data_IF_533641370633
#
_entry.id   IF_533641370633
#
_cell.length_a   1.000
_cell.length_b   1.000
_cell.length_c   1.000
_cell.angle_alpha   90.00
_cell.angle_beta   90.00
_cell.angle_gamma   90.00
#
_symmetry.space_group_name_H-M   'P 1'
#
loop_
_entity.id
_entity.type
_entity.pdbx_description
1 polymer ?
#
# COMPACT_ATOMS: atom_id res chain seq x y z
N UNK A 1 -32.23 11.07 13.53
CA UNK A 1 -31.44 12.34 12.83
C UNK A 1 -30.81 12.99 13.75
N UNK A 2 -31.11 13.57 15.22
CA UNK A 2 -29.97 14.09 15.93
C UNK A 2 -28.14 13.38 15.80
N UNK A 3 -28.57 11.83 16.04
CA UNK A 3 -27.03 10.97 15.99
C UNK A 3 -26.61 11.53 14.55
N UNK A 4 -26.92 11.38 13.48
CA UNK A 4 -26.46 11.33 11.87
C UNK A 4 -25.87 13.05 11.84
N UNK A 5 -26.66 13.44 12.19
CA UNK A 5 -26.40 14.91 12.27
C UNK A 5 -24.61 15.42 13.49
N UNK A 6 -24.70 14.90 14.43
CA UNK A 6 -23.28 14.78 15.30
C UNK A 6 -22.48 13.66 14.58
N UNK A 7 -22.63 12.93 13.96
CA UNK A 7 -21.79 11.82 13.31
C UNK A 7 -21.31 12.50 12.29
N UNK A 8 -22.43 13.58 11.29
CA UNK A 8 -21.60 14.05 10.39
C UNK A 8 -20.48 15.70 11.05
N UNK A 9 -21.00 15.99 11.83
CA UNK A 9 -20.31 17.05 12.36
C UNK A 9 -18.72 16.50 12.74
N UNK A 10 -18.71 15.48 13.56
CA UNK A 10 -17.52 15.08 13.84
C UNK A 10 -16.88 14.79 12.55
N UNK A 11 -17.15 14.18 11.58
CA UNK A 11 -16.25 13.69 10.75
C UNK A 11 -15.91 15.07 9.47
N UNK A 12 -16.08 15.74 9.89
CA UNK A 12 -16.32 17.00 9.25
C UNK A 12 -15.08 18.10 10.01
N UNK A 13 -15.11 17.72 11.20
CA UNK A 13 -14.33 17.94 12.04
C UNK A 13 -12.83 17.01 11.64
N UNK A 14 -12.54 15.58 11.80
CA UNK A 14 -11.75 15.42 11.58
C UNK A 14 -11.27 15.40 10.22
N UNK A 15 -12.01 15.94 9.08
CA UNK A 15 -11.10 15.73 8.01
C UNK A 15 -10.57 17.30 8.15
N UNK A 16 -11.54 18.29 8.65
CA UNK A 16 -10.24 19.57 9.18
C UNK A 16 -9.51 19.73 9.39
N UNK A 17 -9.33 18.50 10.63
CA UNK A 17 -7.65 18.22 11.42
C UNK A 17 -6.76 17.60 10.81
N UNK A 18 -7.45 16.33 10.07
CA UNK A 18 -6.33 15.85 8.50
C UNK A 18 -5.74 16.48 7.80
N UNK A 19 -6.80 17.68 7.04
CA UNK A 19 -6.26 18.63 6.14
C UNK A 19 -4.79 19.26 6.75
N UNK A 20 -4.77 19.75 7.88
CA UNK A 20 -4.30 20.81 8.38
C UNK A 20 -3.04 20.05 8.47
N UNK A 21 -2.83 18.91 9.14
CA UNK A 21 -2.05 17.91 10.22
C UNK A 21 -0.69 17.46 8.43
N UNK A 22 -2.28 17.24 7.23
CA UNK A 22 -1.09 17.12 5.60
C UNK A 22 -0.76 17.94 5.18
N UNK A 23 -0.88 19.51 5.67
CA UNK A 23 -0.86 20.78 5.56
C UNK A 23 1.02 21.05 6.18
N UNK A 24 0.44 20.36 7.18
CA UNK A 24 2.01 20.61 8.17
C UNK A 24 2.80 19.85 7.97
N UNK A 25 2.51 18.98 7.27
CA UNK A 25 3.67 17.36 7.40
C UNK A 25 3.91 17.91 6.03
N UNK A 26 3.37 18.42 5.20
CA UNK A 26 3.99 18.56 3.41
C UNK A 26 4.88 19.49 3.55
N UNK A 27 4.87 20.70 4.48
CA UNK A 27 5.75 22.27 4.93
C UNK A 27 6.56 21.53 5.12
N UNK A 28 6.91 20.56 6.82
CA UNK A 28 7.84 20.49 7.02
C UNK A 28 8.85 19.38 6.86
N UNK A 29 8.00 18.97 5.52
CA UNK A 29 8.64 17.95 5.01
C UNK A 29 9.69 18.06 3.27
N UNK A 30 9.16 19.20 2.71
CA UNK A 30 9.72 20.18 1.89
C UNK A 30 11.29 20.39 1.92
N UNK A 31 12.05 19.96 1.14
CA UNK A 31 13.41 20.52 1.14
C UNK A 31 14.31 19.46 0.99
N UNK A 32 15.31 19.82 -0.03
CA UNK A 32 16.67 19.21 0.06
C UNK A 32 16.36 17.32 -0.47
N UNK A 33 16.25 17.33 -1.62
CA UNK A 33 16.65 16.06 -2.25
C UNK A 33 18.12 15.42 -2.38
N UNK A 34 18.15 14.23 -2.30
CA UNK A 34 19.63 13.44 -2.72
C UNK A 34 20.40 14.30 -3.49
N UNK A 35 20.00 14.52 -4.93
CA UNK A 35 20.17 15.52 -5.73
C UNK A 35 20.14 16.75 -5.74
N UNK A 36 21.14 17.42 -5.06
CA UNK A 36 21.35 18.59 -5.22
C UNK A 36 22.04 19.51 -6.49
N UNK A 37 21.75 20.66 -6.99
CA UNK A 37 22.12 21.43 -8.04
C UNK A 37 23.82 21.65 -7.13
N UNK A 38 23.88 22.46 -6.32
CA UNK A 38 25.09 23.00 -5.73
C UNK A 38 25.31 22.90 -4.34
N UNK A 39 26.45 22.59 -3.52
CA UNK A 39 26.78 22.54 -2.22
C UNK A 39 27.79 23.75 -1.90
N UNK A 40 27.55 24.37 -0.72
CA UNK A 40 28.60 25.30 0.03
C UNK A 40 28.77 25.11 1.71
N UNK A 41 29.27 26.06 1.74
CA UNK A 41 29.52 26.50 3.62
C UNK A 41 28.77 27.62 3.79
N UNK A 42 27.99 28.07 4.50
CA UNK A 42 27.40 29.62 4.75
C UNK A 42 27.68 29.56 6.00
N UNK A 43 28.21 30.96 5.93
CA UNK A 43 28.33 32.01 6.99
C UNK A 43 27.56 33.24 7.29
N UNK A 44 26.69 33.02 8.75
CA UNK A 44 25.90 33.60 9.13
C UNK A 44 26.51 35.47 8.84
N UNK A 45 25.75 36.60 8.21
CA UNK A 45 25.91 37.70 8.34
C UNK A 45 25.04 38.29 9.34
N UNK A 46 23.57 38.12 8.99
CA UNK A 46 22.92 39.25 9.69
C UNK A 46 21.45 38.25 9.85
N UNK A 47 20.61 38.15 11.34
CA UNK A 47 19.46 37.62 11.15
C UNK A 47 18.39 38.70 11.50
N UNK A 48 16.86 38.13 11.21
CA UNK A 48 16.35 38.65 11.75
C UNK A 48 15.01 38.15 12.31
N UNK A 49 15.17 38.39 13.67
CA UNK A 49 14.54 37.51 14.67
C UNK A 49 12.73 37.77 14.52
N UNK A 50 12.03 36.47 14.46
CA UNK A 50 10.66 36.42 14.77
C UNK A 50 10.12 35.77 15.76
N UNK A 51 9.42 36.08 16.74
CA UNK A 51 8.76 35.42 18.08
C UNK A 51 7.84 36.47 18.98
N UNK A 52 7.49 35.81 20.02
CA UNK A 52 7.67 34.62 20.47
C UNK A 52 6.36 33.69 19.98
N UNK A 53 5.83 34.29 19.24
CA UNK A 53 4.56 33.79 18.40
C UNK A 53 4.83 34.74 16.95
N UNK A 54 4.84 33.91 15.86
CA UNK A 54 5.20 34.26 14.52
C UNK A 54 4.25 33.31 13.34
N UNK A 55 4.07 33.62 11.91
CA UNK A 55 4.06 32.51 11.01
C UNK A 55 5.04 31.35 11.14
N UNK A 56 5.72 31.32 11.75
CA UNK A 56 6.65 30.03 11.12
C UNK A 56 6.11 29.21 12.89
N UNK A 57 5.99 29.78 13.72
CA UNK A 57 5.46 28.85 14.98
C UNK A 57 5.26 29.51 16.20
N UNK A 58 5.12 28.95 17.28
CA UNK A 58 5.44 28.96 18.89
C UNK A 58 6.54 29.52 18.95
N UNK A 59 7.50 30.37 19.59
CA UNK A 59 9.20 30.62 19.86
C UNK A 59 9.85 31.27 18.88
N UNK A 60 11.39 31.66 19.02
CA UNK A 60 11.74 32.87 18.21
C UNK A 60 12.46 31.75 17.41
N UNK A 61 12.19 32.46 15.99
CA UNK A 61 12.83 31.79 14.55
C UNK A 61 13.68 33.29 14.08
N UNK A 62 14.76 32.97 13.13
CA UNK A 62 15.43 33.54 12.62
C UNK A 62 15.65 33.76 11.01
N UNK A 63 15.43 34.23 10.54
CA UNK A 63 15.56 34.46 8.90
C UNK A 63 16.81 35.33 8.52
N UNK A 64 18.23 34.15 8.54
CA UNK A 64 19.49 35.08 8.13
C UNK A 64 19.80 34.89 6.90
N UNK A 65 20.62 36.17 6.62
CA UNK A 65 21.52 36.07 5.56
C UNK A 65 22.98 35.67 5.86
N UNK A 66 23.09 34.69 4.68
CA UNK A 66 24.50 34.27 4.83
C UNK A 66 25.30 34.51 3.78
N UNK A 67 26.60 34.88 4.22
CA UNK A 67 27.74 34.50 2.63
C UNK A 67 27.68 32.99 2.29
N UNK A 68 27.41 32.85 0.94
CA UNK A 68 27.44 31.40 0.73
C UNK A 68 28.96 31.17 0.07
N UNK A 69 30.02 30.22 0.17
CA UNK A 69 31.14 29.64 -0.71
C UNK A 69 30.89 28.48 -0.91
N UNK A 70 30.87 28.30 -2.27
CA UNK A 70 30.27 27.14 -3.00
C UNK A 70 31.31 26.75 -3.64
N UNK A 71 30.98 25.11 -3.63
CA UNK A 71 32.09 24.45 -4.37
C UNK A 71 32.77 24.67 -5.37
N UNK A 72 32.35 25.66 -5.88
CA UNK A 72 32.59 25.90 -7.70
C UNK A 72 33.54 27.25 -7.10
N UNK A 73 33.97 27.65 -6.02
CA UNK A 73 35.00 28.85 -5.66
C UNK A 73 33.82 30.17 -5.64
N UNK A 74 32.45 30.02 -5.29
CA UNK A 74 31.79 31.43 -5.93
C UNK A 74 31.23 31.65 -4.73
N UNK A 75 31.54 33.22 -3.81
CA UNK A 75 30.74 33.33 -2.93
C UNK A 75 29.46 34.01 -3.22
N UNK A 76 28.11 33.39 -3.02
CA UNK A 76 27.29 34.66 -3.05
C UNK A 76 26.22 34.99 -1.49
N UNK A 77 25.69 35.95 -1.41
CA UNK A 77 24.88 36.27 -0.45
C UNK A 77 23.57 35.80 -0.69
N UNK A 78 23.24 35.14 0.23
CA UNK A 78 21.82 34.30 0.32
C UNK A 78 20.82 34.77 1.34
N UNK A 79 19.43 34.69 1.68
CA UNK A 79 18.99 34.50 2.70
C UNK A 79 18.21 33.35 2.92
N UNK A 80 18.00 32.19 3.58
CA UNK A 80 17.80 31.89 4.10
C UNK A 80 16.52 31.64 4.94
N UNK A 81 15.25 30.55 4.61
CA UNK A 81 14.18 30.31 5.51
C UNK A 81 13.97 30.27 6.74
N UNK A 82 13.31 30.79 7.52
CA UNK A 82 13.45 31.07 8.83
C UNK A 82 13.45 29.47 9.88
N UNK A 83 14.27 29.46 10.77
CA UNK A 83 14.76 27.94 11.24
C UNK A 83 15.58 27.82 10.81
N UNK A 84 16.19 27.70 9.18
CA UNK A 84 17.48 27.12 8.76
C UNK A 84 18.56 27.33 9.29
N UNK A 85 19.33 28.20 9.62
CA UNK A 85 20.22 28.84 10.36
C UNK A 85 20.20 29.67 11.63
N UNK A 86 21.07 30.03 12.32
CA UNK A 86 21.11 30.24 14.01
C UNK A 86 22.31 31.60 14.21
N UNK A 87 22.16 32.71 14.46
CA UNK A 87 22.94 33.94 14.48
C UNK A 87 24.08 33.63 14.86
N UNK A 88 25.13 34.09 14.61
CA UNK A 88 26.63 33.72 14.90
C UNK A 88 26.98 32.40 13.91
N UNK A 89 26.39 31.86 13.31
CA UNK A 89 26.97 30.27 12.63
C UNK A 89 27.97 30.53 12.12
N UNK A 90 29.05 30.13 11.81
CA UNK A 90 30.08 29.85 11.36
C UNK A 90 30.12 28.33 9.92
N UNK A 91 30.40 28.33 9.14
CA UNK A 91 31.33 27.15 8.61
C UNK A 91 29.94 26.50 8.11
N UNK A 92 28.97 26.63 8.18
CA UNK A 92 27.45 25.67 8.50
C UNK A 92 27.42 25.14 6.70
N UNK A 93 27.25 24.04 6.52
CA UNK A 93 26.96 23.24 4.83
C UNK A 93 25.79 23.34 4.73
N UNK A 94 25.52 23.53 3.38
CA UNK A 94 24.33 24.25 2.96
C UNK A 94 24.12 23.94 1.28
N UNK A 95 23.06 24.02 0.64
CA UNK A 95 22.83 23.71 -0.19
C UNK A 95 21.67 24.18 -0.87
N UNK A 96 21.91 24.69 -2.86
CA UNK A 96 20.73 25.17 -3.54
C UNK A 96 20.29 24.15 -4.06
N UNK A 97 19.02 23.87 -4.37
CA UNK A 97 18.16 23.03 -5.74
C UNK A 97 17.20 23.98 -6.22
N UNK A 98 16.73 24.51 -7.34
CA UNK A 98 15.77 24.92 -7.85
C UNK A 98 15.49 26.45 -7.61
N UNK A 99 16.22 27.03 -6.83
CA UNK A 99 15.98 27.88 -6.24
C UNK A 99 15.76 28.16 -4.96
N UNK A 100 15.98 27.23 -4.31
CA UNK A 100 15.11 27.11 -2.89
C UNK A 100 16.73 26.81 -2.46
N UNK A 101 17.42 27.36 -0.97
CA UNK A 101 18.30 27.68 -0.52
C UNK A 101 18.16 26.79 1.12
N UNK A 102 18.95 26.22 1.36
CA UNK A 102 18.86 25.34 2.97
C UNK A 102 20.24 24.92 3.71
N UNK A 103 19.84 24.62 5.15
CA UNK A 103 20.80 23.99 5.19
C UNK A 103 21.27 22.56 4.78
N UNK A 104 22.47 21.96 5.05
CA UNK A 104 22.52 20.47 4.57
C UNK A 104 23.05 20.15 5.63
N UNK A 105 22.48 19.61 7.18
CA UNK A 105 22.59 18.89 8.06
C UNK A 105 22.26 17.11 7.80
N UNK A 106 21.14 16.94 7.56
CA UNK A 106 20.28 16.07 7.41
C UNK A 106 18.74 16.27 6.47
N UNK A 107 18.99 15.06 5.21
CA UNK A 107 17.74 15.16 4.19
C UNK A 107 16.77 14.16 5.04
N UNK A 108 16.69 13.90 6.31
CA UNK A 108 15.37 12.87 6.75
C UNK A 108 14.31 13.36 6.73
N UNK A 109 13.85 14.61 6.62
CA UNK A 109 12.44 15.53 6.14
C UNK A 109 12.02 15.13 4.75
N UNK A 110 12.95 15.23 4.00
CA UNK A 110 12.84 14.27 2.61
C UNK A 110 12.13 13.15 2.03
N UNK A 111 13.11 12.32 2.92
CA UNK A 111 12.58 10.85 3.27
C UNK A 111 11.28 10.77 3.84
N UNK A 112 10.83 11.12 4.71
CA UNK A 112 9.54 11.05 5.34
C UNK A 112 8.47 12.18 4.55
N UNK A 113 9.01 12.97 3.81
CA UNK A 113 7.84 13.57 3.00
C UNK A 113 6.64 12.84 2.04
N UNK A 114 7.24 12.19 1.29
CA UNK A 114 6.38 11.11 0.53
C UNK A 114 5.55 9.89 1.45
N UNK A 115 6.24 9.12 2.59
CA UNK A 115 5.52 8.15 3.17
C UNK A 115 3.95 8.91 4.43
N UNK A 116 5.12 9.93 4.70
CA UNK A 116 4.31 11.51 5.23
C UNK A 116 3.23 11.79 4.49
N UNK A 117 3.11 12.05 3.65
CA UNK A 117 1.81 12.71 2.73
C UNK A 117 1.24 11.56 2.24
N UNK A 118 1.86 10.43 1.74
CA UNK A 118 0.97 9.56 1.79
C UNK A 118 -0.22 8.90 2.51
N UNK A 119 0.06 8.82 3.66
CA UNK A 119 -0.03 8.39 5.14
C UNK A 119 -1.28 9.48 4.98
N UNK A 120 -1.50 10.71 5.85
CA UNK A 120 -1.59 11.98 6.08
C UNK A 120 -2.86 12.25 4.80
N UNK A 121 -2.45 11.97 3.54
CA UNK A 121 -3.72 12.60 2.32
C UNK A 121 -4.02 11.33 2.15
N UNK A 122 -4.07 9.74 2.59
CA UNK A 122 -5.01 8.27 2.93
C UNK A 122 -5.82 8.83 4.09
N UNK A 123 -5.71 9.23 4.98
CA UNK A 123 -6.19 9.78 6.02
C UNK A 123 -6.89 10.99 5.76
N UNK A 124 -7.13 11.64 5.69
CA UNK A 124 -7.32 12.90 4.78
C UNK A 124 -8.57 12.23 3.72
N UNK A 125 -8.25 11.47 2.59
CA UNK A 125 -9.11 11.02 1.61
C UNK A 125 -9.96 9.65 2.98
N UNK A 126 -9.83 9.20 4.08
CA UNK A 126 -11.07 8.35 4.10
C UNK A 126 -11.67 8.77 5.15
N UNK A 127 -11.02 10.57 5.63
CA UNK A 127 -11.99 11.45 6.64
C UNK A 127 -13.05 11.94 5.52
N UNK A 128 -12.61 12.31 4.19
CA UNK A 128 -13.36 13.13 3.33
C UNK A 128 -14.47 12.04 2.93
N UNK A 129 -13.98 10.72 2.73
CA UNK A 129 -15.15 9.58 2.39
C UNK A 129 -16.17 9.40 3.60
N UNK A 130 -15.32 9.44 4.79
CA UNK A 130 -16.12 9.93 5.62
C UNK A 130 -17.55 10.43 6.36
N UNK A 131 -17.42 11.82 5.92
CA UNK A 131 -17.92 13.21 5.72
C UNK A 131 -19.07 13.38 4.79
N UNK A 132 -18.36 12.77 3.56
CA UNK A 132 -19.54 13.00 2.00
C UNK A 132 -20.48 11.97 2.95
N UNK A 133 -19.99 10.76 3.23
CA UNK A 133 -21.21 9.42 3.31
C UNK A 133 -21.73 10.24 4.49
N UNK A 134 -21.58 10.48 5.77
CA UNK A 134 -22.27 10.88 6.66
C UNK A 134 -23.22 11.54 6.36
N UNK A 135 -23.10 13.00 5.67
CA UNK A 135 -23.99 14.03 5.20
C UNK A 135 -24.73 13.73 4.15
N UNK A 136 -24.44 12.86 3.56
CA UNK A 136 -25.26 11.57 2.38
C UNK A 136 -26.56 10.85 3.27
N UNK A 137 -25.71 10.45 4.20
CA UNK A 137 -27.12 9.72 5.21
C UNK A 137 -27.80 10.68 5.89
N UNK A 138 -27.15 11.97 6.66
CA UNK A 138 -28.21 13.00 7.20
C UNK A 138 -29.31 13.56 6.19
N UNK A 139 -28.66 13.90 5.18
CA UNK A 139 -29.60 14.78 4.47
C UNK A 139 -30.41 13.05 3.54
N UNK A 140 -30.43 12.56 3.44
CA UNK A 140 -31.14 11.44 3.33
C UNK A 140 -31.29 10.18 3.92
N UNK A 141 -31.79 10.52 5.08
CA UNK A 141 -32.36 9.28 6.40
C UNK A 141 -32.29 8.76 5.54
N UNK A 142 -32.22 7.01 5.70
CA UNK A 142 -32.88 5.67 5.61
C UNK A 142 -34.42 6.06 4.84
N UNK A 143 -34.67 6.26 3.92
CA UNK A 143 -36.25 6.62 3.74
C UNK A 143 -36.66 4.89 4.11
N UNK A 144 -37.32 4.79 5.49
CA UNK A 144 -37.97 3.56 5.48
C UNK A 144 -38.72 3.65 4.18
N UNK A 145 -38.67 2.25 3.23
CA UNK A 145 -39.58 2.28 2.59
C UNK A 145 -40.60 2.64 2.61
N UNK A 146 -41.49 3.75 2.11
CA UNK A 146 -43.21 4.30 2.18
C UNK A 146 -44.02 2.98 1.74
N UNK A 147 -44.64 2.37 2.64
CA UNK A 147 -45.59 1.52 2.25
C UNK A 147 -46.23 1.73 0.69
N UNK A 148 -45.05 0.69 -0.29
CA UNK A 148 -45.33 1.28 -1.89
C UNK A 148 -47.14 0.57 -2.16
N UNK A 149 -47.94 1.26 -2.88
CA UNK A 149 -48.82 0.77 -2.80
C UNK A 149 -49.25 -0.50 -3.36
N UNK A 150 -50.01 -1.35 -2.87
CA UNK A 150 -50.39 -3.00 -2.58
C UNK A 150 -50.26 -3.11 -3.81
N UNK A 151 -50.43 -2.96 -4.90
CA UNK A 151 -49.88 -3.62 -6.43
C UNK A 151 -48.60 -3.38 -7.17
N UNK A 152 -47.67 -2.17 -6.12
CA UNK A 152 -46.04 -2.62 -6.50
C UNK A 152 -45.30 -3.50 -5.69
N UNK A 153 -46.01 -3.54 -4.52
CA UNK A 153 -45.62 -4.09 -3.23
C UNK A 153 -45.04 -5.79 -3.60
N UNK A 154 -46.08 -6.21 -4.55
CA UNK A 154 -45.81 -7.93 -5.05
C UNK A 154 -44.60 -7.65 -6.07
N UNK A 155 -44.22 -6.89 -7.43
CA UNK A 155 -43.79 -6.87 -8.05
C UNK A 155 -42.42 -6.54 -7.57
N UNK A 156 -42.44 -5.77 -6.39
CA UNK A 156 -41.01 -5.49 -5.77
C UNK A 156 -40.39 -6.66 -5.22
N UNK A 157 -41.08 -7.05 -4.73
CA UNK A 157 -41.24 -8.07 -3.12
C UNK A 157 -40.80 -9.79 -4.28
N UNK A 158 -41.39 -9.65 -5.87
CA UNK A 158 -40.96 -10.24 -6.52
C UNK A 158 -39.54 -10.03 -7.56
N UNK A 159 -38.99 -9.08 -7.48
CA UNK A 159 -38.02 -8.55 -8.23
C UNK A 159 -36.97 -8.37 -6.46
N UNK A 160 -37.18 -8.23 -5.65
CA UNK A 160 -36.10 -8.49 -4.57
C UNK A 160 -36.00 -9.74 -3.70
N UNK A 161 -36.84 -11.10 -3.98
CA UNK A 161 -37.00 -12.39 -4.00
C UNK A 161 -35.70 -12.85 -4.66
N UNK A 162 -36.68 -12.51 -6.78
CA UNK A 162 -35.46 -12.95 -7.63
C UNK A 162 -34.18 -12.28 -7.52
N UNK A 163 -33.86 -11.09 -6.91
CA UNK A 163 -32.61 -10.96 -6.45
C UNK A 163 -32.03 -11.64 -5.53
N UNK A 164 -32.37 -11.52 -4.59
CA UNK A 164 -32.42 -12.80 -3.33
C UNK A 164 -31.86 -13.82 -3.62
N UNK A 165 -32.75 -14.70 -4.42
CA UNK A 165 -32.51 -16.05 -5.19
C UNK A 165 -31.33 -16.04 -6.35
N UNK A 166 -31.75 -14.48 -6.88
CA UNK A 166 -30.07 -14.45 -7.85
C UNK A 166 -28.85 -14.54 -6.89
N UNK A 167 -28.68 -13.96 -6.06
CA UNK A 167 -27.44 -13.48 -4.88
C UNK A 167 -27.12 -14.05 -4.18
N UNK A 168 -27.54 -15.88 -4.11
CA UNK A 168 -27.00 -16.68 -3.21
C UNK A 168 -26.46 -16.39 -1.94
N UNK A 169 -27.47 -16.06 -1.23
CA UNK A 169 -27.29 -15.49 0.29
C UNK A 169 -25.98 -16.30 1.03
N UNK A 170 -25.53 -15.14 1.73
CA UNK A 170 -24.22 -16.10 2.32
C UNK A 170 -24.17 -15.41 3.67
N UNK A 171 -24.54 -16.34 5.06
CA UNK A 171 -24.34 -16.14 6.11
C UNK A 171 -23.23 -16.05 6.88
N UNK A 172 -22.58 -15.54 8.00
CA UNK A 172 -21.51 -14.95 8.37
C UNK A 172 -21.29 -16.99 9.13
N UNK A 173 -22.19 -18.02 8.97
CA UNK A 173 -21.89 -19.54 9.70
C UNK A 173 -21.38 -19.82 8.26
N UNK A 174 -22.16 -19.63 7.44
CA UNK A 174 -21.67 -20.45 5.83
C UNK A 174 -20.38 -19.92 5.76
N UNK A 175 -19.92 -18.82 6.17
CA UNK A 175 -18.13 -18.09 5.79
C UNK A 175 -17.30 -18.67 6.59
N UNK A 176 -18.00 -19.13 7.73
CA UNK A 176 -16.73 -20.16 8.50
C UNK A 176 -16.80 -21.37 8.46
N UNK A 177 -17.89 -22.05 8.13
CA UNK A 177 -17.98 -23.41 7.83
C UNK A 177 -17.38 -23.96 6.18
N UNK A 178 -17.19 -22.91 5.32
CA UNK A 178 -16.60 -23.26 4.15
C UNK A 178 -14.92 -23.60 4.38
N UNK A 179 -14.84 -24.85 3.83
CA UNK A 179 -13.07 -25.04 4.19
C UNK A 179 -12.37 -23.61 3.23
N UNK A 180 -10.81 -23.41 3.41
CA UNK A 180 -10.35 -22.24 3.39
C UNK A 180 -9.67 -22.57 1.88
N UNK A 181 -9.89 -22.45 0.55
CA UNK A 181 -9.24 -22.45 -0.27
C UNK A 181 -7.92 -21.87 -0.40
N UNK A 182 -6.97 -22.86 -1.20
CA UNK A 182 -5.13 -21.81 -0.67
C UNK A 182 -5.13 -20.75 -1.35
N UNK A 183 -5.75 -20.84 -2.75
CA UNK A 183 -5.77 -19.55 -3.33
C UNK A 183 -6.06 -18.12 -2.23
N UNK A 184 -7.03 -18.55 -1.45
CA UNK A 184 -7.69 -17.69 -0.51
C UNK A 184 -6.35 -16.75 0.28
N UNK A 185 -6.00 -18.19 0.91
CA UNK A 185 -3.88 -18.00 1.52
C UNK A 185 -3.26 -17.43 0.93
N UNK A 186 -3.35 -17.34 -0.38
CA UNK A 186 -2.25 -16.36 -1.59
C UNK A 186 -2.62 -15.49 -1.37
N UNK A 187 -3.90 -15.04 -1.37
CA UNK A 187 -4.17 -13.95 -2.19
C UNK A 187 -3.68 -12.85 -0.54
N UNK A 188 -3.92 -13.50 0.34
CA UNK A 188 -3.92 -12.69 1.64
C UNK A 188 -2.28 -12.83 1.67
N UNK A 189 -1.59 -13.68 2.02
CA UNK A 189 0.04 -13.99 1.81
C UNK A 189 0.83 -12.72 1.05
N UNK A 190 -0.20 -12.83 -0.43
CA UNK A 190 0.62 -11.70 -1.39
C UNK A 190 0.40 -10.05 -1.20
N UNK A 191 -0.72 -10.01 -0.34
CA UNK A 191 -0.99 -8.57 0.36
C UNK A 191 -0.16 -8.22 1.43
N UNK A 192 0.02 -8.92 2.27
CA UNK A 192 1.23 -8.98 3.18
C UNK A 192 2.72 -8.42 2.61
N UNK A 193 2.87 -9.44 1.54
CA UNK A 193 3.85 -9.29 1.13
C UNK A 193 3.93 -8.03 0.07
N UNK A 194 3.11 -7.85 0.24
CA UNK A 194 3.60 -6.42 -0.71
C UNK A 194 3.37 -5.17 -0.03
N UNK A 195 2.59 -5.06 1.07
CA UNK A 195 3.03 -4.17 2.44
C UNK A 195 4.10 -4.60 2.81
N UNK A 196 4.93 -5.51 3.37
CA UNK A 196 6.22 -6.26 4.13
C UNK A 196 7.33 -5.45 2.65
N UNK A 197 6.86 -5.62 1.29
CA UNK A 197 7.55 -4.71 0.80
C UNK A 197 7.74 -3.25 0.33
N UNK A 198 6.89 -3.07 0.46
CA UNK A 198 6.60 -1.03 0.73
C UNK A 198 7.60 -0.74 1.93
N UNK A 199 7.07 -1.41 2.98
CA UNK A 199 7.64 -0.60 4.37
C UNK A 199 9.47 -1.18 4.19
N UNK A 200 9.95 -2.21 3.63
CA UNK A 200 11.61 -2.55 3.61
C UNK A 200 12.12 -1.67 2.36
N UNK A 201 11.26 -1.45 1.28
CA UNK A 201 11.83 -0.43 0.67
C UNK A 201 11.89 1.18 1.03
N UNK A 202 10.99 1.33 1.69
CA UNK A 202 10.87 2.69 2.55
C UNK A 202 12.30 2.90 4.10
N UNK A 203 12.11 1.48 4.20
CA UNK A 203 13.54 1.67 5.19
C UNK A 203 14.55 1.64 4.98
N UNK A 204 15.14 0.67 3.71
CA UNK A 204 16.20 0.75 2.96
C UNK A 204 16.49 2.48 2.58
N UNK A 205 15.41 3.25 2.50
CA UNK A 205 15.52 4.52 1.84
C UNK A 205 16.14 5.21 3.19
N UNK A 206 16.10 5.11 4.12
CA UNK A 206 16.36 5.62 4.95
C UNK A 206 17.72 6.05 5.25
N UNK A 207 18.36 4.84 5.33
CA UNK A 207 19.99 5.54 4.80
C UNK A 207 20.46 6.41 3.82
N UNK A 208 19.53 6.63 2.38
CA UNK A 208 19.59 7.22 1.71
C UNK A 208 19.71 8.82 2.20
N UNK A 209 19.38 9.43 3.17
CA UNK A 209 19.31 10.61 3.77
C UNK A 209 19.47 10.75 4.65
N UNK A 210 20.20 9.81 5.49
CA UNK A 210 20.81 10.40 7.17
C UNK A 210 22.22 10.31 6.90
N UNK A 211 22.67 10.67 5.78
CA UNK A 211 24.11 10.44 5.87
C UNK A 211 24.34 11.91 6.08
N UNK A 212 25.69 12.53 7.01
CA UNK A 212 26.12 13.46 6.60
C UNK A 212 26.58 13.96 5.76
N UNK A 213 26.07 15.03 5.06
CA UNK A 213 26.63 15.17 3.26
C UNK A 213 27.76 16.72 3.43
N UNK A 214 28.66 15.88 4.10
CA UNK A 214 29.93 16.73 4.08
C UNK A 214 30.74 17.06 2.41
N UNK A 215 31.26 17.85 2.64
CA UNK A 215 32.36 18.83 0.87
C UNK A 215 32.73 17.12 0.54
N UNK A 216 33.41 16.72 1.22
CA UNK A 216 33.88 15.09 0.94
C UNK A 216 33.06 13.96 0.79
N UNK A 217 32.11 13.89 1.39
CA UNK A 217 30.97 12.40 1.30
C UNK A 217 30.77 12.02 -0.60
N UNK A 218 31.02 10.76 -0.60
CA UNK A 218 31.02 10.32 -1.89
C UNK A 218 30.07 9.52 -1.47
N UNK A 219 28.73 9.84 -2.55
CA UNK A 219 27.73 9.00 -2.14
C UNK A 219 27.94 7.71 -2.25
N UNK A 220 27.46 6.53 -1.62
CA UNK A 220 27.32 5.25 -1.57
C UNK A 220 26.13 4.91 -2.76
N UNK A 221 25.14 5.78 -2.85
CA UNK A 221 23.85 6.04 -3.49
C UNK A 221 24.33 5.07 -4.64
N UNK A 222 25.12 5.85 -6.00
CA UNK A 222 25.22 4.85 -7.28
C UNK A 222 25.47 3.46 -7.05
N UNK A 223 26.55 3.10 -6.05
CA UNK A 223 26.49 1.91 -5.56
C UNK A 223 25.83 1.20 -4.89
N UNK A 224 24.81 1.46 -4.20
CA UNK A 224 23.42 1.05 -4.19
C UNK A 224 22.28 0.61 -5.13
N UNK A 225 22.05 1.68 -5.64
CA UNK A 225 21.32 1.34 -7.11
C UNK A 225 22.02 0.43 -8.14
N UNK A 226 23.38 0.13 -8.29
CA UNK A 226 23.35 -0.54 -9.01
C UNK A 226 23.70 -2.21 -8.23
N UNK A 227 23.69 -2.02 -6.72
CA UNK A 227 23.22 -2.86 -6.11
C UNK A 227 22.44 -3.79 -6.51
N UNK A 228 21.02 -3.28 -6.52
CA UNK A 228 19.47 -3.45 -6.13
C UNK A 228 19.01 -3.91 -7.83
N UNK A 229 18.17 -5.07 -7.53
CA UNK A 229 17.84 -5.60 -8.89
C UNK A 229 16.74 -4.92 -9.52
N UNK A 230 15.86 -4.13 -8.69
CA UNK A 230 14.74 -2.94 -9.05
C UNK A 230 14.87 -1.40 -8.36
N UNK A 231 15.40 -0.63 -8.73
CA UNK A 231 15.83 0.65 -8.09
C UNK A 231 13.95 0.85 -8.72
N UNK A 232 13.48 0.79 -7.41
CA UNK A 232 12.43 1.36 -7.37
C UNK A 232 12.01 2.69 -6.67
N UNK A 233 11.09 3.50 -7.64
CA UNK A 233 11.76 4.90 -6.39
C UNK A 233 10.68 3.98 -5.13
N UNK A 234 11.25 4.36 -3.80
CA UNK A 234 10.34 3.96 -2.43
C UNK A 234 8.81 4.71 -2.93
N UNK A 235 8.51 6.09 -3.38
CA UNK A 235 7.27 6.60 -3.55
C UNK A 235 6.31 5.36 -4.44
N UNK A 236 7.00 5.29 -5.64
CA UNK A 236 6.11 3.93 -6.35
C UNK A 236 5.96 2.55 -5.89
N UNK A 237 6.96 1.73 -5.06
CA UNK A 237 6.56 0.46 -4.21
C UNK A 237 5.77 1.00 -3.00
N UNK A 238 5.61 2.52 -2.40
CA UNK A 238 4.44 2.33 -1.47
C UNK A 238 3.16 2.24 -1.99
N UNK A 239 2.82 3.66 -3.51
CA UNK A 239 1.45 3.46 -3.95
C UNK A 239 0.95 2.11 -4.72
N UNK A 240 2.34 1.60 -5.45
CA UNK A 240 1.91 0.13 -6.14
C UNK A 240 1.56 -0.94 -5.27
N UNK A 241 2.46 -0.77 -4.23
CA UNK A 241 2.44 -1.70 -2.97
C UNK A 241 0.89 -1.59 -2.59
N UNK A 242 0.66 -0.90 -1.69
CA UNK A 242 -0.72 -0.43 -1.39
C UNK A 242 -1.92 -0.54 -1.74
N UNK A 243 -1.83 -0.35 -3.64
CA UNK A 243 -3.28 -0.61 -4.11
C UNK A 243 -3.09 -2.28 -4.12
N UNK A 244 -1.50 -2.81 -4.79
CA UNK A 244 -2.48 -3.86 -4.86
C UNK A 244 -2.25 -5.33 -4.24
N UNK A 245 -1.71 -4.45 -2.53
CA UNK A 245 -2.36 -5.30 -1.51
C UNK A 245 -3.75 -5.14 -1.19
N UNK A 246 -4.16 -3.61 -1.52
CA UNK A 246 -6.22 -3.97 -1.39
C UNK A 246 -6.72 -4.76 -2.05
N UNK A 247 -6.41 -4.73 -3.70
CA UNK A 247 -6.68 -5.70 -4.57
C UNK A 247 -6.84 -7.31 -4.01
N UNK A 248 -5.28 -7.38 -4.19
CA UNK A 248 -5.34 -8.95 -3.25
C UNK A 248 -5.95 -9.22 -2.39
N UNK A 249 -6.38 -8.41 -1.35
CA UNK A 249 -6.96 -8.52 0.16
C UNK A 249 -8.67 -8.98 -0.88
N UNK A 250 -9.01 -7.85 -1.15
CA UNK A 250 -10.11 -7.80 -1.77
C UNK A 250 -10.63 -8.79 -3.06
N UNK A 251 -9.58 -9.72 -3.82
CA UNK A 251 -9.47 -10.93 -4.55
C UNK A 251 -9.78 -12.39 -3.50
N UNK A 252 -8.88 -12.00 -2.31
CA UNK A 252 -9.11 -12.87 -0.97
C UNK A 252 -10.89 -12.99 -0.98
N UNK A 253 -11.28 -11.78 -0.38
CA UNK A 253 -12.36 -11.69 0.03
C UNK A 253 -13.43 -12.58 -0.98
N UNK A 254 -13.27 -11.64 -1.98
CA UNK A 254 -14.21 -12.46 -3.01
C UNK A 254 -14.06 -14.29 -3.40
N UNK A 255 -12.97 -14.76 -3.34
CA UNK A 255 -12.51 -16.01 -3.64
C UNK A 255 -12.93 -17.02 -2.52
N UNK A 256 -12.99 -16.04 -1.16
CA UNK A 256 -14.03 -17.09 0.07
C UNK A 256 -15.43 -16.68 0.17
N UNK A 257 -15.86 -15.41 -0.40
CA UNK A 257 -17.51 -15.69 -0.50
C UNK A 257 -17.71 -16.65 -1.50
N UNK A 258 -17.58 -16.76 -2.80
CA UNK A 258 -17.64 -17.86 -4.12
C UNK A 258 -17.15 -18.84 -3.49
N UNK A 259 -15.94 -19.65 -2.36
CA UNK A 259 -15.54 -20.69 -2.06
C UNK A 259 -17.13 -21.24 -0.86
N UNK A 260 -17.65 -19.96 -0.12
CA UNK A 260 -18.92 -20.89 0.90
C UNK A 260 -19.71 -20.54 -0.38
N UNK A 261 -20.68 -19.75 -1.19
CA UNK A 261 -21.35 -19.95 -1.81
C UNK A 261 -21.29 -21.49 -2.64
N UNK A 262 -19.85 -22.22 -3.25
CA UNK A 262 -19.92 -23.65 -3.89
C UNK A 262 -19.99 -24.49 -2.59
N UNK A 263 -19.75 -24.27 -1.48
CA UNK A 263 -19.38 -25.20 -0.21
C UNK A 263 -21.54 -25.34 0.35
N UNK A 264 -22.02 -24.40 -0.17
CA UNK A 264 -23.33 -24.15 0.82
C UNK A 264 -24.30 -24.48 -0.51
N UNK A 265 -24.12 -24.28 -1.39
CA UNK A 265 -25.05 -24.51 -3.06
C UNK A 265 -24.63 -25.10 -4.05
N UNK A 266 -24.01 -25.65 -3.62
CA UNK A 266 -23.22 -27.22 -4.73
C UNK A 266 -23.05 -27.06 -5.63
N UNK A 267 -23.61 -27.76 -6.71
CA UNK A 267 -23.26 -27.68 -8.31
C UNK A 267 -24.92 -27.09 -8.90
N UNK A 268 -25.79 -26.66 -8.08
CA UNK A 268 -26.40 -25.66 -8.75
C UNK A 268 -26.16 -24.10 -8.73
N UNK A 269 -25.30 -23.75 -7.89
CA UNK A 269 -24.55 -22.24 -8.10
C UNK A 269 -23.86 -22.22 -9.12
N UNK A 270 -22.72 -23.58 -9.23
CA UNK A 270 -21.60 -23.57 -10.32
C UNK A 270 -21.83 -23.94 -11.10
N UNK A 271 -23.47 -24.10 -12.01
CA UNK A 271 -24.03 -24.46 -13.23
C UNK A 271 -25.26 -23.14 -13.14
N UNK A 272 -25.35 -22.69 -12.60
CA UNK A 272 -25.91 -21.04 -13.06
C UNK A 272 -25.58 -20.70 -13.92
N UNK A 273 -24.27 -20.47 -14.42
CA UNK A 273 -23.86 -19.62 -16.37
C UNK A 273 -23.59 -20.82 -17.12
N UNK A 274 -23.61 -22.34 -16.97
CA UNK A 274 -22.98 -23.30 -17.78
C UNK A 274 -23.39 -24.56 -17.73
N UNK A 275 -23.90 -25.37 -18.45
CA UNK A 275 -24.02 -26.85 -18.54
C UNK A 275 -22.92 -27.44 -17.51
N UNK A 276 -23.28 -28.74 -16.79
CA UNK A 276 -22.17 -29.58 -16.69
C UNK A 276 -21.17 -30.16 -17.38
N UNK A 277 -21.33 -30.06 -18.14
CA UNK A 277 -20.77 -30.44 -19.64
C UNK A 277 -19.68 -29.89 -20.16
N UNK A 278 -19.90 -28.33 -20.08
CA UNK A 278 -19.48 -26.89 -20.32
C UNK A 278 -18.07 -26.61 -19.64
N UNK A 279 -18.99 -27.03 -18.07
CA UNK A 279 -18.26 -26.55 -16.97
C UNK A 279 -16.96 -27.88 -16.77
N UNK A 280 -16.93 -28.83 -17.32
CA UNK A 280 -15.90 -29.89 -17.15
C UNK A 280 -14.94 -29.75 -18.08
N UNK A 281 -15.58 -29.28 -19.25
CA UNK A 281 -14.27 -28.91 -20.55
C UNK A 281 -13.99 -27.86 -20.24
N UNK A 282 -14.09 -27.02 -19.40
CA UNK A 282 -13.55 -25.72 -19.24
C UNK A 282 -12.83 -26.11 -17.81
N UNK A 283 -13.01 -26.77 -16.98
CA UNK A 283 -12.01 -27.10 -16.14
C UNK A 283 -10.98 -27.90 -16.37
N UNK A 284 -11.07 -28.73 -17.55
CA UNK A 284 -10.18 -29.33 -18.06
C UNK A 284 -9.26 -28.35 -19.17
N UNK A 285 -9.96 -27.55 -19.99
CA UNK A 285 -8.87 -27.04 -20.37
C UNK A 285 -7.76 -25.81 -19.32
N UNK A 286 -8.55 -25.49 -17.89
CA UNK A 286 -7.88 -24.47 -17.04
C UNK A 286 -6.91 -25.67 -16.40
N UNK A 287 -7.17 -26.31 -16.61
CA UNK A 287 -6.13 -27.75 -15.58
C UNK A 287 -5.19 -27.33 -16.38
N UNK A 288 -5.51 -27.86 -18.36
CA UNK A 288 -4.27 -27.94 -18.89
C UNK A 288 -3.03 -27.35 -18.92
N UNK A 289 -3.46 -25.65 -18.92
CA UNK A 289 -2.99 -24.28 -18.67
C UNK A 289 -2.42 -24.15 -17.44
N UNK A 290 -2.93 -24.32 -16.51
CA UNK A 290 -2.31 -23.59 -14.91
C UNK A 290 -1.27 -24.62 -15.36
N UNK A 291 -0.99 -26.30 -15.24
CA UNK A 291 0.20 -27.17 -14.85
C UNK A 291 1.17 -26.22 -15.37
N UNK A 292 1.56 -25.85 -16.66
CA UNK A 292 2.65 -25.60 -17.40
C UNK A 292 2.98 -24.11 -16.81
N UNK A 293 1.95 -23.30 -16.94
CA UNK A 293 1.89 -22.07 -16.00
C UNK A 293 2.90 -21.68 -14.74
N UNK A 294 2.11 -22.31 -13.96
CA UNK A 294 2.71 -22.27 -12.28
C UNK A 294 3.62 -23.02 -12.38
N UNK A 295 4.19 -23.83 -12.98
CA UNK A 295 5.55 -23.98 -12.48
C UNK A 295 6.48 -23.43 -13.55
N UNK A 296 6.44 -22.55 -14.90
CA UNK A 296 7.02 -21.42 -15.47
C UNK A 296 7.44 -20.49 -14.70
N UNK A 297 6.54 -19.81 -13.92
CA UNK A 297 6.59 -18.76 -12.90
C UNK A 297 7.19 -19.24 -11.82
N UNK A 298 7.13 -20.35 -11.16
CA UNK A 298 7.87 -20.78 -10.52
C UNK A 298 9.30 -21.02 -10.68
N UNK A 299 9.50 -21.38 -11.65
CA UNK A 299 10.90 -21.39 -11.90
C UNK A 299 11.59 -19.75 -12.21
N UNK A 300 10.74 -19.09 -13.38
CA UNK A 300 10.99 -17.70 -12.90
C UNK A 300 11.40 -16.96 -11.83
N UNK A 301 10.82 -16.93 -10.64
CA UNK A 301 10.65 -16.54 -9.76
C UNK A 301 12.12 -17.23 -9.17
N UNK A 302 12.08 -18.47 -8.90
CA UNK A 302 13.46 -19.04 -8.58
C UNK A 302 15.02 -18.44 -9.04
N UNK A 303 14.62 -19.11 -10.37
CA UNK A 303 15.93 -17.99 -10.74
C UNK A 303 16.14 -16.87 -10.71
N UNK A 304 14.94 -15.71 -10.44
CA UNK A 304 15.55 -14.13 -10.21
C UNK A 304 15.83 -14.36 -8.88
N UNK A 305 15.72 -15.80 -7.90
CA UNK A 305 16.27 -15.63 -6.29
C UNK A 305 17.65 -16.32 -6.30
N UNK A 306 17.80 -17.09 -7.20
CA UNK A 306 19.26 -17.31 -7.03
C UNK A 306 20.10 -16.14 -7.68
N UNK A 307 19.69 -15.43 -8.40
CA UNK A 307 20.39 -14.84 -9.27
C UNK A 307 20.88 -13.40 -8.35
N UNK A 308 19.88 -13.16 -7.34
CA UNK A 308 19.39 -11.92 -6.15
C UNK A 308 20.71 -12.65 -5.19
N UNK A 309 20.74 -13.99 -4.66
CA UNK A 309 21.92 -14.43 -4.10
C UNK A 309 22.85 -14.26 -4.12
N UNK A 310 23.52 -14.58 -5.90
CA UNK A 310 24.88 -14.52 -6.94
C UNK A 310 25.07 -13.01 -6.35
N UNK A 311 24.23 -12.02 -6.75
CA UNK A 311 24.70 -10.75 -6.92
C UNK A 311 24.83 -10.17 -5.15
N UNK A 312 24.44 -10.40 -4.39
CA UNK A 312 24.44 -10.22 -2.94
C UNK A 312 25.97 -10.43 -2.44
N UNK A 313 26.26 -12.37 -2.90
CA UNK A 313 27.34 -13.03 -2.60
C UNK A 313 28.70 -12.00 -3.10
N UNK A 314 28.26 -11.41 -4.34
CA UNK A 314 29.11 -10.82 -4.98
C UNK A 314 29.65 -9.28 -4.30
N UNK A 315 28.72 -8.71 -4.04
CA UNK A 315 29.24 -7.64 -3.40
C UNK A 315 29.03 -7.53 -1.56
N UNK A 316 29.21 -8.82 -0.97
CA UNK A 316 29.59 -8.58 0.13
C UNK A 316 30.87 -8.16 0.90
N UNK A 317 31.97 -7.90 0.09
CA UNK A 317 33.15 -7.04 0.68
C UNK A 317 32.23 -5.60 0.75
N UNK A 318 31.38 -5.20 0.48
CA UNK A 318 31.22 -3.86 0.24
C UNK A 318 30.56 -2.92 1.54
N UNK A 319 29.83 -1.91 1.58
CA UNK A 319 29.41 -1.16 2.21
C UNK A 319 28.43 -1.77 3.17
N UNK A 320 27.84 -1.81 4.13
CA UNK A 320 26.98 -2.58 5.01
C UNK A 320 25.64 -1.79 4.44
N UNK A 321 25.31 -1.09 3.85
CA UNK A 321 23.91 -0.23 3.21
C UNK A 321 23.94 -1.30 1.71
N UNK A 322 25.01 -1.10 1.00
CA UNK A 322 24.56 -2.46 -0.59
C UNK A 322 24.44 -3.69 -0.07
N UNK A 323 25.20 -3.96 0.70
CA UNK A 323 24.77 -5.95 1.33
C UNK A 323 23.22 -5.50 1.84
N UNK A 324 23.01 -4.53 2.41
CA UNK A 324 21.43 -4.93 3.18
C UNK A 324 20.70 -4.65 2.34
N UNK A 325 20.42 -3.70 0.95
CA UNK A 325 20.10 -3.76 -0.27
C UNK A 325 19.76 -4.94 -0.66
N UNK A 326 20.69 -5.31 -1.00
CA UNK A 326 20.84 -6.50 -1.92
C UNK A 326 20.61 -8.08 -1.32
N UNK A 327 20.42 -7.63 0.40
CA UNK A 327 19.70 -8.96 1.08
C UNK A 327 18.42 -8.74 1.18
N UNK A 328 17.59 -7.26 0.84
CA UNK A 328 16.58 -7.07 0.94
C UNK A 328 15.85 -7.65 -0.58
N UNK A 329 16.14 -7.36 -1.66
CA UNK A 329 15.65 -8.42 -2.38
C UNK A 329 15.73 -9.78 -2.18
N UNK A 330 16.94 -10.79 -2.40
CA UNK A 330 16.99 -11.91 -2.01
C UNK A 330 15.68 -12.30 -1.08
N UNK A 331 15.44 -11.24 -0.28
CA UNK A 331 14.82 -12.22 1.15
C UNK A 331 12.93 -12.10 0.69
N UNK A 332 12.70 -10.54 -0.32
CA UNK A 332 11.84 -10.44 -0.37
C UNK A 332 11.28 -11.41 -2.19
N UNK A 333 12.16 -12.21 -2.69
CA UNK A 333 12.20 -12.65 -3.46
C UNK A 333 12.08 -14.16 -3.13
N UNK A 334 13.32 -14.54 -2.27
CA UNK A 334 12.44 -15.73 -1.73
C UNK A 334 11.07 -15.98 -0.57
N UNK A 335 10.79 -15.34 -0.24
CA UNK A 335 9.88 -15.42 0.50
C UNK A 335 8.34 -15.36 -1.03
N UNK A 336 8.67 -14.54 -2.00
CA UNK A 336 7.31 -14.89 -3.09
C UNK A 336 7.66 -15.92 -3.61
N UNK A 337 8.56 -16.58 -3.54
CA UNK A 337 8.70 -18.20 -4.25
C UNK A 337 8.15 -18.76 -3.39
N UNK A 338 8.48 -19.28 -1.67
CA UNK A 338 7.73 -19.93 -0.73
C UNK A 338 6.41 -19.85 -1.03
N UNK A 339 5.41 -18.23 -0.97
CA UNK A 339 3.96 -18.18 -1.01
C UNK A 339 3.70 -18.95 -2.08
N UNK A 340 4.35 -18.23 -3.24
CA UNK A 340 3.89 -19.26 -4.30
C UNK A 340 3.51 -21.21 -4.37
N UNK A 341 4.93 -21.16 -3.78
CA UNK A 341 4.82 -22.84 -4.29
C UNK A 341 3.81 -23.67 -2.71
N UNK A 342 3.94 -22.81 -1.17
CA UNK A 342 3.37 -23.27 -0.34
C UNK A 342 1.60 -23.33 -0.98
N UNK A 343 1.68 -22.28 -1.69
CA UNK A 343 0.18 -21.90 -2.31
C UNK A 343 -1.03 -22.56 -2.93
N UNK A 344 0.48 -23.62 -4.26
CA UNK A 344 -0.42 -24.21 -5.11
C UNK A 344 -1.06 -25.21 -4.94
N UNK A 345 -2.42 -25.07 -5.71
CA UNK A 345 -3.55 -26.01 -5.77
C UNK A 345 -4.12 -25.85 -6.89
N UNK A 346 -4.45 -26.85 -7.52
CA UNK A 346 -5.31 -27.24 -9.17
C UNK A 346 -6.54 -27.16 -8.90
N UNK A 347 -7.01 -26.07 -9.70
CA UNK A 347 -8.81 -26.22 -9.51
C UNK A 347 -10.01 -26.91 -9.32
N UNK A 348 -9.52 -28.18 -10.02
CA UNK A 348 -9.77 -29.15 -9.71
C UNK A 348 -9.99 -30.12 -8.23
N UNK A 349 -8.51 -29.72 -7.91
CA UNK A 349 -8.57 -30.04 -6.45
C UNK A 349 -9.21 -29.28 -5.65
N UNK A 350 -9.53 -27.99 -5.55
CA UNK A 350 -9.98 -27.09 -4.91
C UNK A 350 -11.96 -27.09 -5.49
N UNK A 351 -12.05 -27.77 -6.13
CA UNK A 351 -13.82 -28.02 -6.60
C UNK A 351 -14.05 -29.29 -6.08
N UNK A 352 -13.05 -30.34 -5.80
CA UNK A 352 -14.00 -31.24 -5.46
C UNK A 352 -13.63 -31.45 -3.32
N UNK A 353 -12.73 -30.97 -3.24
CA UNK A 353 -12.69 -29.95 -1.80
C UNK A 353 -14.09 -29.77 -1.42
N UNK A 354 -14.32 -28.35 -1.88
CA UNK A 354 -15.29 -27.57 -1.91
C UNK A 354 -16.87 -28.29 -2.18
N UNK A 355 -16.49 -29.79 -2.54
CA UNK A 355 -18.17 -29.96 -3.49
C UNK A 355 -17.96 -31.45 -2.31
N UNK A 356 -16.83 -32.07 -1.24
CA UNK A 356 -16.90 -33.57 -1.31
C UNK A 356 -17.98 -33.21 -0.10
N UNK A 357 -18.27 -32.28 0.66
CA UNK A 357 -19.58 -32.71 1.74
C UNK A 357 -20.81 -33.15 1.02
N UNK A 358 -20.94 -32.72 0.06
CA UNK A 358 -22.63 -33.15 -0.85
C UNK A 358 -21.87 -34.74 -1.52
N UNK A 359 -21.11 -34.83 -2.57
CA UNK A 359 -20.86 -36.11 -2.84
C UNK A 359 -20.80 -37.22 -2.25
N UNK A 360 -20.69 -37.55 -0.97
CA UNK A 360 -21.26 -37.91 0.20
C UNK A 360 -22.28 -38.35 1.24
N UNK A 361 -23.20 -36.86 1.49
CA UNK A 361 -24.22 -36.84 1.41
C UNK A 361 -25.41 -37.36 0.28
N UNK A 362 -25.33 -37.19 -0.92
CA UNK A 362 -25.66 -38.08 -1.89
C UNK A 362 -25.30 -39.12 -1.76
N UNK A 363 -24.63 -40.01 -2.00
CA UNK A 363 -24.17 -41.03 -1.84
C UNK A 363 -24.93 -41.90 -0.83
N UNK A 364 -24.81 -41.30 0.39
CA UNK A 364 -26.02 -42.27 1.40
C UNK A 364 -27.24 -41.89 1.14
N UNK A 365 -27.87 -40.89 1.07
CA UNK A 365 -29.50 -41.24 0.03
C UNK A 365 -30.18 -41.89 -0.91
N UNK A 366 -29.19 -42.04 -1.58
CA UNK A 366 -29.41 -43.08 -3.01
C UNK A 366 -29.09 -44.81 -2.58
N UNK A 367 -28.16 -45.12 -1.15
CA UNK A 367 -28.20 -46.17 -0.73
C UNK A 367 -29.61 -46.55 0.33
N UNK A 368 -30.19 -45.57 0.54
CA UNK A 368 -31.35 -45.49 1.67
C UNK A 368 -32.42 -46.03 0.87
N UNK A 369 -33.12 -45.51 -0.85
CA UNK A 369 -34.11 -45.53 -1.15
C UNK A 369 -34.44 -46.91 -2.00
N UNK A 370 -33.43 -47.96 -1.55
CA UNK A 370 -33.06 -49.32 -2.47
C UNK A 370 -34.11 -50.21 -1.24
N UNK A 371 -34.34 -50.46 -0.22
CA UNK A 371 -34.37 -51.07 0.85
C UNK A 371 -35.97 -51.43 0.84
#
# INVERSE_FOLDING_TARGET
MRSDLVRAVAWWAALVLTLLLFATVSRLTHGGGPDVDRLGVATVASCDEYGPVSQYGVGTAYRCTADVEWADGKTEQLVFPAGHLTPGELDVPVYADGGDVGRNDVAWPSVIRLPAVLVTGLLALVAAVGALYTTYRAVRPNSEPKPAPEHTRVAQQRKAAARTQRDWPLTDADRAAAPVPRIVVRFRLLAAWCVLAAVLVSLSAIPRFGAPREIHFVSPWPQIGDAQLIDLPATAAVILGAIAALLLYAMAHSARDDAARIARHGLPYLARNSSAKEMRRGLERRERRYRPNSVVIGLVLLGLTVWAVVRAATVATGPVAVWLACFTDTVLLALLVLIWLATRESPRHRLLRLLGTDLEAQGTKSGTASS
#
